data_IF_996120263642
#
_entry.id   IF_996120263642
#
_cell.length_a   1.000
_cell.length_b   1.000
_cell.length_c   1.000
_cell.angle_alpha   90.00
_cell.angle_beta   90.00
_cell.angle_gamma   90.00
#
_symmetry.space_group_name_H-M   'P 1'
#
loop_
_entity.id
_entity.type
_entity.pdbx_description
1 polymer ?
#
# COMPACT_ATOMS: atom_id res chain seq x y z
N UNK A 1 18.40 26.43 -11.85
CA UNK A 1 18.11 26.54 -10.26
C UNK A 1 17.64 25.15 -10.25
N UNK A 2 18.19 24.26 -9.16
CA UNK A 2 17.51 22.75 -8.65
C UNK A 2 16.54 22.80 -7.62
N UNK A 3 16.03 22.59 -7.79
CA UNK A 3 14.70 22.26 -6.86
C UNK A 3 15.35 21.50 -5.55
N UNK A 4 15.54 21.45 -4.64
CA UNK A 4 16.24 20.58 -3.78
C UNK A 4 14.74 19.74 -3.58
N UNK A 5 14.71 18.68 -4.43
CA UNK A 5 13.46 17.67 -4.10
C UNK A 5 13.80 16.48 -2.58
N UNK A 6 12.88 17.23 -1.28
CA UNK A 6 12.62 16.71 -0.25
C UNK A 6 12.05 15.50 -0.70
N UNK A 7 13.34 14.43 -0.98
CA UNK A 7 12.37 12.92 -0.82
C UNK A 7 11.70 12.76 0.63
N UNK A 8 10.33 12.77 1.07
CA UNK A 8 9.89 11.88 2.03
C UNK A 8 10.29 10.41 1.78
N UNK A 9 10.78 10.18 3.42
CA UNK A 9 10.97 8.43 3.57
C UNK A 9 9.84 7.71 3.88
N UNK A 10 9.23 7.11 4.03
CA UNK A 10 8.28 6.38 5.24
C UNK A 10 9.12 4.74 5.66
N UNK A 11 8.71 4.52 6.79
CA UNK A 11 8.76 3.26 6.93
C UNK A 11 7.45 2.79 7.56
N UNK A 12 6.78 1.53 7.34
CA UNK A 12 5.68 0.81 8.13
C UNK A 12 6.26 -0.86 8.59
N UNK A 13 5.48 -0.81 9.92
CA UNK A 13 5.94 -2.00 10.26
C UNK A 13 4.79 -2.78 11.02
N UNK A 14 4.00 -3.68 11.10
CA UNK A 14 3.51 -4.42 12.22
C UNK A 14 4.19 -4.86 13.26
N UNK A 15 3.54 -4.27 14.49
CA UNK A 15 4.10 -4.48 15.60
C UNK A 15 3.68 -5.48 16.45
N UNK A 16 3.85 -5.85 17.91
CA UNK A 16 3.38 -6.90 18.67
C UNK A 16 2.06 -6.55 19.35
N UNK A 17 1.32 -5.38 19.09
CA UNK A 17 0.60 -5.04 19.18
C UNK A 17 -0.76 -5.35 18.05
N UNK A 18 0.13 -5.89 16.89
CA UNK A 18 -0.86 -6.24 15.35
C UNK A 18 -1.36 -5.32 14.79
N UNK A 19 -0.76 -3.83 14.89
CA UNK A 19 -1.09 -2.82 14.35
C UNK A 19 -0.10 -2.39 13.55
N UNK A 20 -0.41 -1.19 12.71
CA UNK A 20 0.66 -1.02 11.93
C UNK A 20 1.17 0.28 12.30
N UNK A 21 2.33 0.51 12.50
CA UNK A 21 3.51 1.83 12.87
C UNK A 21 3.51 2.48 11.77
N UNK A 22 3.73 3.74 11.71
CA UNK A 22 4.62 4.24 10.89
C UNK A 22 5.65 5.26 11.52
N UNK A 23 6.84 5.52 10.82
CA UNK A 23 7.69 6.47 11.06
C UNK A 23 8.19 7.13 9.86
N UNK A 24 8.31 8.40 9.70
CA UNK A 24 8.85 9.43 8.71
C UNK A 24 10.13 9.38 8.91
N UNK A 25 11.52 10.01 7.92
CA UNK A 25 12.31 11.10 8.02
C UNK A 25 11.66 12.36 7.96
N UNK A 26 12.07 13.47 8.58
CA UNK A 26 11.82 15.32 8.22
C UNK A 26 13.57 15.32 8.36
N UNK A 27 13.86 16.14 7.39
CA UNK A 27 15.09 16.78 7.87
C UNK A 27 16.33 16.18 7.99
N UNK A 28 16.19 14.87 7.10
CA UNK A 28 17.18 13.48 7.63
C UNK A 28 17.65 12.90 8.96
N UNK A 29 16.33 13.37 9.55
CA UNK A 29 16.20 13.04 11.13
C UNK A 29 14.62 12.10 11.19
N UNK A 30 14.50 10.88 11.77
CA UNK A 30 13.40 10.17 11.76
C UNK A 30 12.63 10.50 13.12
N UNK A 31 11.31 10.47 12.83
CA UNK A 31 10.46 10.38 13.97
C UNK A 31 10.08 9.59 14.99
N UNK A 32 9.63 10.09 16.04
CA UNK A 32 8.65 9.00 16.58
C UNK A 32 7.88 7.91 15.47
N UNK A 33 8.01 6.60 15.96
CA UNK A 33 6.75 5.65 15.47
C UNK A 33 4.98 6.06 16.18
N UNK A 34 4.42 5.94 15.27
CA UNK A 34 3.04 6.25 15.33
C UNK A 34 2.41 5.22 15.05
N UNK A 35 0.90 4.95 15.52
CA UNK A 35 -0.01 3.76 14.89
C UNK A 35 -0.75 4.72 13.58
N UNK A 36 -1.17 4.13 12.91
CA UNK A 36 -1.90 4.16 11.49
C UNK A 36 -3.00 4.32 12.29
N UNK A 37 -3.96 4.88 11.26
CA UNK A 37 -5.32 5.74 11.90
C UNK A 37 -6.28 4.07 12.09
N UNK A 38 -7.22 4.39 13.58
CA UNK A 38 -8.55 3.72 13.31
C UNK A 38 -7.74 1.85 14.02
N UNK A 39 -6.58 1.86 14.12
CA UNK A 39 -5.86 1.05 15.38
C UNK A 39 -6.45 -0.52 15.28
N UNK A 40 -6.69 -0.77 13.71
CA UNK A 40 -6.88 -2.31 13.18
C UNK A 40 -6.49 -3.43 13.18
N UNK A 41 -6.34 -4.37 13.49
CA UNK A 41 -5.58 -5.42 13.79
C UNK A 41 -5.11 -5.74 12.32
N UNK A 42 -3.79 -6.24 12.28
CA UNK A 42 -3.20 -7.18 10.92
C UNK A 42 -2.60 -8.10 11.05
N UNK A 43 -2.28 -9.22 10.14
CA UNK A 43 -1.54 -10.43 10.34
C UNK A 43 -0.66 -10.51 9.48
N UNK A 44 -0.59 -9.83 8.26
CA UNK A 44 0.55 -9.65 7.02
C UNK A 44 0.30 -8.02 6.98
N UNK A 45 1.40 -7.60 6.70
CA UNK A 45 1.89 -6.72 5.68
C UNK A 45 1.52 -5.20 5.97
N UNK A 46 2.54 -4.49 6.09
CA UNK A 46 2.34 -3.14 5.12
C UNK A 46 3.09 -2.41 3.63
N UNK A 47 2.28 -2.72 2.75
CA UNK A 47 2.96 -2.99 1.50
C UNK A 47 2.45 -1.81 0.94
N UNK A 48 3.82 -0.69 1.13
CA UNK A 48 3.29 1.17 0.35
C UNK A 48 3.14 1.03 -1.28
N UNK A 49 2.45 1.69 -1.38
CA UNK A 49 2.61 1.59 -3.22
C UNK A 49 1.78 3.28 -3.31
N UNK A 50 2.46 3.39 -4.52
CA UNK A 50 2.24 5.34 -4.80
C UNK A 50 1.80 4.76 -6.46
N UNK A 51 0.79 5.92 -6.45
CA UNK A 51 -0.29 6.47 -7.76
C UNK A 51 0.98 6.25 -9.17
N UNK A 52 1.49 6.75 -8.48
CA UNK A 52 3.36 7.52 -9.35
C UNK A 52 4.78 6.82 -9.31
N UNK A 53 5.00 6.77 -10.21
CA UNK A 53 6.85 6.56 -10.36
C UNK A 53 7.07 7.53 -9.04
N UNK A 54 8.69 6.61 -8.43
CA UNK A 54 9.19 7.83 -7.73
C UNK A 54 9.56 8.80 -8.15
N UNK A 55 9.81 8.96 -9.36
CA UNK A 55 10.60 10.15 -10.40
C UNK A 55 9.34 11.14 -10.25
N UNK A 56 8.54 10.70 -10.51
CA UNK A 56 7.56 11.94 -10.54
C UNK A 56 6.92 12.33 -9.44
N UNK A 57 7.29 13.63 -9.62
CA UNK A 57 6.95 15.12 -8.16
C UNK A 57 5.80 15.41 -8.50
N UNK A 58 5.00 14.95 -9.46
CA UNK A 58 4.02 16.04 -9.31
C UNK A 58 2.82 16.15 -7.87
N UNK A 59 2.49 17.08 -7.76
CA UNK A 59 1.71 17.32 -6.65
C UNK A 59 0.59 16.74 -6.49
N UNK A 60 0.53 15.75 -7.12
CA UNK A 60 -0.87 14.49 -6.95
C UNK A 60 -0.47 13.08 -7.11
N UNK A 61 0.71 13.04 -5.65
CA UNK A 61 0.86 11.76 -6.01
C UNK A 61 0.01 11.27 -4.67
N UNK A 62 -0.63 9.88 -5.13
CA UNK A 62 -1.38 9.24 -3.95
C UNK A 62 -0.17 8.52 -3.38
N UNK A 63 -0.46 8.06 -2.16
CA UNK A 63 0.08 6.73 -1.21
C UNK A 63 -0.72 5.88 -0.96
N UNK A 64 -0.52 4.58 -1.03
CA UNK A 64 -1.27 3.85 -0.35
C UNK A 64 -0.92 2.88 0.61
N UNK A 65 -1.13 2.39 1.99
CA UNK A 65 -0.99 1.18 2.64
C UNK A 65 -1.98 -0.06 2.46
N UNK A 66 -1.47 -0.79 1.68
CA UNK A 66 -2.30 -2.39 2.33
C UNK A 66 -1.70 -3.20 3.25
N UNK A 67 -2.59 -3.87 4.03
CA UNK A 67 -2.82 -4.44 4.69
C UNK A 67 -3.76 -5.64 5.06
N UNK A 68 -3.89 -6.90 5.33
CA UNK A 68 -4.43 -8.03 5.62
C UNK A 68 -4.69 -8.47 7.09
N UNK A 69 -5.50 -8.52 7.19
CA UNK A 69 -6.22 -8.51 8.67
C UNK A 69 -6.50 -10.06 9.32
N UNK A 70 -6.91 -10.54 10.31
CA UNK A 70 -7.00 -11.02 10.79
C UNK A 70 -8.10 -12.23 10.19
N UNK A 71 -8.79 -11.99 9.00
CA UNK A 71 -9.80 -12.80 8.58
C UNK A 71 -9.53 -13.08 6.80
N UNK A 72 -8.31 -12.53 6.68
CA UNK A 72 -7.48 -12.56 5.38
C UNK A 72 -8.38 -11.35 4.62
N UNK A 73 -8.80 -10.47 5.00
CA UNK A 73 -9.79 -9.28 4.09
C UNK A 73 -8.37 -8.45 3.75
N UNK A 74 -8.46 -8.02 2.49
CA UNK A 74 -7.64 -6.96 2.37
C UNK A 74 -7.93 -5.30 2.80
N UNK A 75 -7.44 -4.77 3.26
CA UNK A 75 -7.27 -2.94 3.52
C UNK A 75 -6.33 -2.06 3.28
N UNK A 76 -6.95 -0.77 2.58
CA UNK A 76 -6.05 0.19 2.24
C UNK A 76 -6.55 1.37 2.97
N UNK A 77 -5.16 2.20 3.31
CA UNK A 77 -4.90 3.34 4.32
C UNK A 77 -4.65 4.17 2.86
N UNK A 78 -5.05 5.16 2.87
CA UNK A 78 -4.64 6.27 1.80
C UNK A 78 -4.23 8.00 2.00
N UNK A 79 -3.18 7.99 1.10
CA UNK A 79 -2.87 9.47 1.20
C UNK A 79 -2.95 10.01 -0.08
N UNK A 80 -3.69 10.70 -0.49
CA UNK A 80 -3.59 11.21 -1.88
C UNK A 80 -3.27 12.65 -2.07
N UNK A 81 -2.49 12.77 -1.35
CA UNK A 81 -1.16 13.89 -1.25
C UNK A 81 0.05 13.80 -0.48
N UNK A 82 0.68 12.39 -0.73
CA UNK A 82 1.78 12.39 -0.46
C UNK A 82 2.99 13.12 -0.19
N UNK A 83 3.19 13.96 -0.95
CA UNK A 83 4.46 14.84 -1.47
C UNK A 83 4.32 15.56 -0.49
N UNK A 84 2.99 15.99 0.31
CA UNK A 84 2.40 17.81 0.92
C UNK A 84 1.88 17.37 2.48
N UNK A 85 1.39 15.82 2.08
CA UNK A 85 0.42 15.92 3.52
C UNK A 85 0.88 14.12 4.15
N UNK A 86 0.77 14.53 5.46
CA UNK A 86 1.16 13.24 6.33
C UNK A 86 0.02 12.84 6.99
N UNK A 87 -0.52 13.27 6.21
CA UNK A 87 -2.34 11.99 6.91
C UNK A 87 -2.98 11.08 6.27
N UNK A 88 -2.46 9.91 6.43
CA UNK A 88 -3.93 8.76 5.85
C UNK A 88 -5.03 8.50 6.45
N UNK A 89 -5.74 8.27 5.35
CA UNK A 89 -7.41 7.69 5.43
C UNK A 89 -7.58 6.73 6.38
N UNK A 90 -8.80 6.71 7.26
CA UNK A 90 -8.98 5.05 7.79
C UNK A 90 -8.94 4.29 7.18
N UNK A 91 -8.26 3.00 7.76
CA UNK A 91 -8.72 1.76 7.05
C UNK A 91 -9.91 2.07 6.49
N UNK A 92 -10.33 1.36 5.02
CA UNK A 92 -11.12 0.99 4.47
C UNK A 92 -11.00 -0.77 3.99
N UNK A 93 -11.93 -1.39 3.92
CA UNK A 93 -12.54 -2.75 3.13
C UNK A 93 -11.67 -2.74 1.54
N UNK A 94 -10.80 -3.45 1.09
CA UNK A 94 -10.31 -3.41 -0.04
C UNK A 94 -11.80 -4.69 -1.02
N UNK A 95 -12.25 -4.89 -1.69
CA UNK A 95 -12.76 -5.42 -1.86
C UNK A 95 -12.02 -6.36 -3.29
N UNK A 96 -12.04 -7.67 -2.36
CA UNK A 96 -11.08 -8.76 -3.20
C UNK A 96 -12.12 -10.02 -3.70
N UNK A 97 -11.73 -10.50 -4.66
CA UNK A 97 -12.55 -11.78 -5.08
C UNK A 97 -12.41 -12.32 -4.45
N UNK A 98 -11.00 -12.71 -3.31
CA UNK A 98 -10.49 -13.93 -2.85
C UNK A 98 -9.67 -13.43 -1.38
N UNK A 99 -9.77 -13.79 -0.59
CA UNK A 99 -9.23 -13.17 0.77
C UNK A 99 -7.30 -13.86 0.38
N UNK A 100 -6.71 -12.87 0.81
CA UNK A 100 -5.19 -13.09 0.86
C UNK A 100 -4.70 -13.31 2.28
N UNK A 101 -4.05 -14.85 1.91
CA UNK A 101 -2.67 -15.03 2.93
C UNK A 101 -1.39 -14.36 3.04
N UNK A 102 -0.79 -13.41 2.08
CA UNK A 102 0.48 -12.77 1.93
C UNK A 102 0.57 -11.78 0.70
N UNK A 103 1.27 -10.68 0.93
CA UNK A 103 1.38 -9.69 0.15
C UNK A 103 3.22 -10.28 0.06
N UNK A 104 3.35 -10.85 -1.57
CA UNK A 104 4.56 -10.73 -2.18
C UNK A 104 5.51 -9.72 -2.71
N UNK A 105 4.52 -8.96 -3.01
CA UNK A 105 5.56 -7.33 -3.70
C UNK A 105 4.39 -6.29 -4.23
N UNK A 106 4.61 -5.37 -5.08
CA UNK A 106 4.49 -4.77 -6.27
C UNK A 106 4.75 -4.53 -7.30
N UNK A 107 4.18 -4.25 -8.31
CA UNK A 107 4.40 -3.93 -9.70
C UNK A 107 3.90 -2.78 -10.24
N UNK A 108 4.86 -2.37 -11.50
CA UNK A 108 3.69 -1.36 -12.16
C UNK A 108 3.48 -1.55 -13.44
N UNK A 109 2.64 -1.46 -14.42
CA UNK A 109 2.15 -2.16 -15.76
C UNK A 109 2.51 -1.26 -16.46
N UNK A 110 2.78 -0.77 -17.63
CA UNK A 110 3.15 0.01 -18.93
C UNK A 110 2.14 0.72 -19.12
N UNK A 111 0.89 0.49 -18.54
CA UNK A 111 -0.20 1.64 -18.47
C UNK A 111 -0.57 2.76 -17.22
N UNK A 112 0.80 2.23 -16.39
CA UNK A 112 0.62 2.87 -15.40
C UNK A 112 -0.04 2.42 -14.09
N UNK A 113 -0.82 1.21 -14.38
CA UNK A 113 -1.69 1.00 -13.11
C UNK A 113 -0.39 0.05 -12.21
N UNK A 114 -1.05 0.46 -10.73
CA UNK A 114 0.17 -0.11 -9.96
C UNK A 114 -0.40 -1.63 -8.98
N UNK A 115 -0.02 -2.79 -9.61
CA UNK A 115 -0.13 -4.09 -9.31
C UNK A 115 0.37 -4.35 -7.90
N UNK A 116 -0.36 -5.60 -7.20
CA UNK A 116 0.03 -5.38 -5.84
C UNK A 116 -0.49 -7.43 -6.02
N UNK A 117 0.85 -8.46 -5.53
CA UNK A 117 0.51 -9.87 -5.80
C UNK A 117 1.15 -10.09 -4.13
N UNK A 118 0.32 -11.74 -4.16
CA UNK A 118 0.76 -12.03 -3.05
C UNK A 118 0.20 -13.51 -3.38
N UNK A 119 -0.33 -14.84 -2.26
CA UNK A 119 -1.00 -15.75 -2.47
C UNK A 119 -2.70 -15.32 -1.49
N UNK A 120 -3.42 -16.10 -2.29
CA UNK A 120 -4.77 -16.45 -1.59
C UNK A 120 -4.82 -17.57 -0.85
N UNK A 121 -5.96 -17.32 0.07
CA UNK A 121 -6.50 -18.22 0.48
C UNK A 121 -6.72 -19.44 0.16
N UNK A 122 -6.54 -19.39 -1.06
CA UNK A 122 -6.77 -21.35 -1.91
C UNK A 122 -5.74 -21.66 -2.32
N UNK A 123 -4.25 -20.77 -1.35
CA UNK A 123 -2.58 -21.09 -2.24
C UNK A 123 -2.56 -20.87 -3.57
N UNK A 124 -3.47 -20.18 -4.18
CA UNK A 124 -3.27 -19.77 -5.65
C UNK A 124 -2.38 -18.41 -5.67
N UNK A 125 -1.39 -17.95 -6.27
CA UNK A 125 -0.98 -17.07 -6.65
C UNK A 125 -2.29 -16.16 -7.43
N UNK A 126 -2.28 -14.29 -6.96
CA UNK A 126 -3.33 -13.82 -7.05
C UNK A 126 -2.70 -12.06 -7.08
N UNK A 127 -2.97 -11.59 -8.02
CA UNK A 127 -2.65 -9.75 -8.27
C UNK A 127 -4.33 -9.01 -8.22
N UNK A 128 -3.78 -7.53 -7.54
CA UNK A 128 -5.06 -6.50 -7.74
C UNK A 128 -4.15 -5.55 -8.36
N UNK A 129 -5.00 -4.72 -9.32
CA UNK A 129 -4.05 -3.57 -9.81
C UNK A 129 -4.66 -2.19 -9.34
N UNK A 130 -4.86 -1.09 -9.10
CA UNK A 130 -5.23 0.26 -8.76
C UNK A 130 -4.84 1.25 -9.50
N UNK A 131 -6.07 1.90 -10.98
CA UNK A 131 -6.05 2.61 -11.34
C UNK A 131 -5.08 4.01 -10.97
N UNK A 132 -4.61 4.08 -11.65
CA UNK A 132 -3.48 5.43 -10.93
C UNK A 132 -4.29 7.11 -11.20
N UNK A 133 -5.33 7.01 -12.20
CA UNK A 133 -6.03 8.27 -11.75
C UNK A 133 -7.47 8.27 -10.91
N UNK A 134 -8.30 7.31 -11.02
CA UNK A 134 -9.33 6.98 -9.99
C UNK A 134 -9.03 6.58 -8.60
N UNK A 135 -8.09 5.86 -8.19
CA UNK A 135 -7.23 5.29 -7.33
C UNK A 135 -8.16 4.10 -6.76
N UNK A 136 -9.40 3.42 -7.98
CA UNK A 136 -9.88 2.32 -7.88
C UNK A 136 -8.99 0.84 -8.02
N UNK A 137 -9.23 -0.03 -7.25
CA UNK A 137 -8.77 -1.67 -7.60
C UNK A 137 -9.58 -2.37 -8.29
N UNK A 138 -8.61 -3.01 -8.94
CA UNK A 138 -9.73 -3.62 -9.90
C UNK A 138 -8.96 -5.38 -9.56
N UNK A 139 -9.88 -6.21 -9.40
CA UNK A 139 -9.34 -7.68 -8.91
C UNK A 139 -8.87 -8.56 -10.10
N UNK A 140 -7.62 -9.35 -10.16
CA UNK A 140 -7.70 -10.21 -11.22
C UNK A 140 -7.76 -12.03 -10.49
N UNK A 141 -7.64 -12.65 -10.35
CA UNK A 141 -7.43 -14.30 -10.26
C UNK A 141 -6.53 -14.63 -11.53
N UNK A 142 -5.56 -14.73 -11.12
CA UNK A 142 -4.53 -15.55 -12.15
C UNK A 142 -5.01 -17.23 -12.11
N UNK A 143 -5.43 -17.73 -13.35
CA UNK A 143 -5.61 -18.76 -13.85
C UNK A 143 -4.20 -19.41 -14.12
N UNK A 144 -3.76 -20.24 -13.28
CA UNK A 144 -2.59 -20.92 -13.75
C UNK A 144 -3.48 -22.10 -13.92
N UNK A 145 -3.27 -22.52 -15.25
CA UNK A 145 -3.25 -23.74 -15.68
C UNK A 145 -2.37 -24.15 -16.22
N UNK A 146 -1.96 -25.74 -15.18
CA UNK A 146 -1.00 -26.34 -15.24
C UNK A 146 -1.12 -26.96 -16.86
N UNK A 147 -0.37 -27.26 -18.28
CA UNK A 147 -0.68 -28.08 -19.54
C UNK A 147 0.42 -29.30 -19.10
#
# INVERSE_FOLDING_TARGET
VGTNILLKLYCFAVFNDEKIHRIEQKDNIWTNWTIMPSGKIFVQGALFVTSKPPEDISTAQSCHVLAIDTSNEVYVSSNTNCAHQESFSPWSLLQTDVGLLSFNGSFRLRDGRVGVYGIGIDDLPYYTTMNPVTHNFESIKLAVSFE
#
